data_IF_859402540855
#
_entry.id   IF_859402540855
#
_cell.length_a   1.000
_cell.length_b   1.000
_cell.length_c   1.000
_cell.angle_alpha   90.00
_cell.angle_beta   90.00
_cell.angle_gamma   90.00
#
_symmetry.space_group_name_H-M   'P 1'
#
loop_
_entity.id
_entity.type
_entity.pdbx_description
1 polymer ?
#
# COMPACT_ATOMS: atom_id res chain seq x y z
N UNK A 1 26.02 -13.68 -12.02
CA UNK A 1 24.52 -14.78 -11.80
C UNK A 1 24.56 -15.75 -13.17
N UNK A 2 23.62 -16.68 -13.04
CA UNK A 2 23.31 -17.42 -13.97
C UNK A 2 21.54 -17.70 -13.97
N UNK A 3 21.05 -17.52 -15.22
CA UNK A 3 19.85 -18.32 -15.61
C UNK A 3 19.92 -19.49 -15.16
N UNK A 4 18.99 -20.16 -14.49
CA UNK A 4 19.01 -21.70 -14.07
C UNK A 4 17.88 -22.55 -15.61
N UNK A 5 17.55 -21.58 -16.37
CA UNK A 5 16.62 -22.11 -17.12
C UNK A 5 17.18 -20.96 -18.61
N UNK A 6 15.85 -21.46 -19.55
CA UNK A 6 15.63 -20.65 -20.46
C UNK A 6 15.20 -18.87 -20.52
N UNK A 7 15.92 -18.31 -20.88
CA UNK A 7 15.16 -16.53 -20.59
C UNK A 7 14.41 -16.50 -21.56
N UNK A 8 13.22 -16.01 -20.28
CA UNK A 8 12.30 -15.69 -21.38
C UNK A 8 12.28 -14.19 -22.50
N UNK A 9 11.53 -14.58 -23.83
CA UNK A 9 11.10 -13.53 -24.77
C UNK A 9 10.42 -12.58 -24.40
N UNK A 10 10.75 -11.49 -24.43
CA UNK A 10 10.53 -9.96 -24.13
C UNK A 10 9.90 -9.19 -25.48
N UNK A 11 9.16 -8.13 -25.51
CA UNK A 11 8.78 -7.35 -26.61
C UNK A 11 10.39 -6.57 -26.71
N UNK A 12 10.23 -6.38 -27.82
CA UNK A 12 11.05 -5.38 -29.00
C UNK A 12 11.01 -3.99 -27.91
N UNK A 13 10.02 -3.22 -27.74
CA UNK A 13 9.70 -2.02 -26.85
C UNK A 13 8.14 -2.13 -26.57
N UNK A 14 8.63 -1.29 -25.15
CA UNK A 14 7.19 -1.20 -24.18
C UNK A 14 6.61 0.07 -24.04
N UNK A 15 5.45 0.50 -23.64
CA UNK A 15 5.05 2.08 -23.22
C UNK A 15 5.33 2.14 -22.20
N UNK A 16 5.40 3.03 -21.72
CA UNK A 16 5.39 3.93 -20.23
C UNK A 16 3.85 3.78 -20.13
N UNK A 17 3.60 3.65 -19.10
CA UNK A 17 2.29 3.93 -18.30
C UNK A 17 2.07 4.97 -17.07
N UNK A 18 0.98 5.81 -17.63
CA UNK A 18 1.02 6.65 -16.34
C UNK A 18 0.01 7.37 -15.68
N UNK A 19 -0.10 7.61 -14.59
CA UNK A 19 -1.20 8.08 -13.63
C UNK A 19 -1.85 9.81 -13.97
N UNK A 20 -3.17 9.80 -14.66
CA UNK A 20 -3.60 10.85 -15.16
C UNK A 20 -4.45 11.43 -14.23
N UNK A 21 -5.17 12.64 -14.54
CA UNK A 21 -6.11 12.96 -13.99
C UNK A 21 -6.38 13.52 -12.33
N UNK A 22 -7.70 13.50 -11.94
CA UNK A 22 -8.44 13.67 -10.69
C UNK A 22 -9.22 12.49 -10.19
N UNK A 23 -9.01 12.33 -9.06
CA UNK A 23 -10.40 11.37 -8.17
C UNK A 23 -11.43 12.46 -7.71
N UNK A 24 -12.52 11.66 -8.58
CA UNK A 24 -13.42 12.19 -8.21
C UNK A 24 -14.16 12.26 -7.07
N UNK A 25 -15.26 13.15 -6.23
CA UNK A 25 -16.13 12.40 -4.89
C UNK A 25 -16.66 11.51 -5.69
N UNK A 26 -17.65 10.86 -6.55
CA UNK A 26 -18.20 9.79 -6.80
C UNK A 26 -17.51 8.76 -6.41
N UNK A 27 -16.43 8.52 -7.19
CA UNK A 27 -15.03 7.80 -7.00
C UNK A 27 -14.89 7.09 -5.61
N UNK A 28 -14.82 8.07 -4.51
CA UNK A 28 -14.66 8.24 -3.04
C UNK A 28 -15.55 7.60 -2.70
N UNK A 29 -16.53 8.24 -2.86
CA UNK A 29 -18.18 7.54 -2.48
C UNK A 29 -18.47 5.98 -2.53
N UNK A 30 -17.96 5.69 -3.97
CA UNK A 30 -17.96 4.68 -4.10
C UNK A 30 -17.10 3.35 -3.59
N UNK A 31 -16.24 3.55 -2.82
CA UNK A 31 -14.83 3.01 -2.46
C UNK A 31 -15.19 2.83 -1.09
N UNK A 32 -15.72 4.21 -0.18
CA UNK A 32 -16.22 4.24 1.14
C UNK A 32 -17.41 3.48 1.23
N UNK A 33 -18.47 3.24 0.43
CA UNK A 33 -19.62 1.94 0.43
C UNK A 33 -18.87 0.97 0.24
N UNK A 34 -18.41 0.40 -0.37
CA UNK A 34 -17.60 -0.85 -0.38
C UNK A 34 -16.77 -1.85 0.52
N UNK A 35 -16.34 -0.21 1.34
CA UNK A 35 -15.91 -0.61 2.55
C UNK A 35 -16.43 -0.28 3.88
N UNK A 36 -18.01 0.26 3.32
CA UNK A 36 -18.89 0.02 4.77
C UNK A 36 -18.70 1.38 5.35
N UNK A 37 -17.40 2.51 4.78
CA UNK A 37 -17.37 3.34 5.87
C UNK A 37 -18.86 4.82 5.56
N UNK A 38 -19.25 5.26 6.60
CA UNK A 38 -20.06 6.59 6.27
C UNK A 38 -20.21 7.85 6.32
N UNK A 39 -21.02 8.00 5.65
CA UNK A 39 -20.56 9.86 5.41
C UNK A 39 -20.39 10.27 4.05
N UNK A 40 -20.13 11.22 3.59
CA UNK A 40 -20.13 12.20 2.34
C UNK A 40 -18.38 11.91 2.55
N UNK A 41 -17.62 11.75 0.32
CA UNK A 41 -16.52 12.92 0.97
C UNK A 41 -16.15 14.26 1.01
N UNK A 42 -15.33 14.82 1.78
CA UNK A 42 -15.11 16.08 1.93
C UNK A 42 -13.58 16.08 1.49
N UNK A 43 -13.53 17.46 1.25
CA UNK A 43 -12.00 18.06 0.99
C UNK A 43 -11.39 17.88 2.45
N UNK A 44 -10.27 17.79 2.57
CA UNK A 44 -8.99 17.58 3.72
C UNK A 44 -7.73 17.61 2.76
N UNK A 45 -7.38 18.94 2.80
CA UNK A 45 -6.03 19.50 2.01
C UNK A 45 -6.14 18.97 0.43
N UNK A 46 -5.55 18.21 0.22
CA UNK A 46 -4.63 17.62 -0.91
C UNK A 46 -5.52 15.94 -1.30
N UNK A 47 -6.37 15.80 -0.47
CA UNK A 47 -6.95 14.38 -0.36
C UNK A 47 -8.70 14.82 -0.14
N UNK A 48 -9.69 13.78 -0.63
CA UNK A 48 -10.66 13.50 -0.18
C UNK A 48 -10.44 12.74 1.41
N UNK A 49 -11.59 13.08 2.19
CA UNK A 49 -12.05 11.88 3.53
C UNK A 49 -13.09 11.79 3.66
N UNK A 50 -12.94 10.72 4.19
CA UNK A 50 -14.67 9.92 4.42
C UNK A 50 -14.71 9.33 5.62
N UNK A 51 -15.50 9.99 6.94
CA UNK A 51 -15.68 8.99 8.10
C UNK A 51 -13.92 9.38 8.63
N UNK A 52 -13.71 8.83 9.75
CA UNK A 52 -14.43 9.37 10.89
C UNK A 52 -13.72 11.14 11.64
N UNK A 53 -15.32 11.37 11.96
CA UNK A 53 -14.95 13.39 12.28
C UNK A 53 -15.90 13.08 13.94
N UNK A 54 -15.28 13.06 15.07
CA UNK A 54 -15.40 12.90 16.78
C UNK A 54 -14.30 12.15 17.04
N UNK A 55 -14.34 11.39 18.33
CA UNK A 55 -13.24 10.77 18.72
C UNK A 55 -12.14 9.89 18.25
N UNK A 56 -12.12 9.94 16.98
CA UNK A 56 -11.11 9.56 15.83
C UNK A 56 -11.12 8.08 15.84
N UNK A 57 -11.88 7.72 16.51
CA UNK A 57 -11.71 6.31 16.90
C UNK A 57 -12.49 5.19 15.52
N UNK A 58 -13.22 5.71 14.82
CA UNK A 58 -13.92 5.03 13.83
C UNK A 58 -13.13 4.90 12.42
N UNK A 59 -13.88 4.00 11.32
CA UNK A 59 -13.20 3.68 9.99
C UNK A 59 -13.18 5.03 9.31
N UNK A 60 -12.11 4.93 8.62
CA UNK A 60 -11.30 6.30 8.16
C UNK A 60 -10.48 6.06 6.62
N UNK A 61 -11.32 6.25 5.64
CA UNK A 61 -10.47 6.69 4.28
C UNK A 61 -10.01 7.63 4.09
N UNK A 62 -8.95 7.47 3.61
CA UNK A 62 -8.08 8.87 3.13
C UNK A 62 -7.82 8.69 1.30
N UNK A 63 -8.10 9.79 0.77
CA UNK A 63 -7.81 9.01 -0.97
C UNK A 63 -6.54 10.37 -1.29
N UNK A 64 -6.08 10.48 -2.02
CA UNK A 64 -4.88 11.29 -2.94
C UNK A 64 -5.98 11.88 -3.79
N UNK A 65 -6.21 13.28 -3.99
CA UNK A 65 -6.89 14.11 -5.47
C UNK A 65 -6.73 13.72 -6.62
N UNK A 66 -5.38 14.17 -6.69
CA UNK A 66 -4.33 13.64 -8.01
C UNK A 66 -4.62 12.17 -8.44
N UNK A 67 -4.05 11.90 -9.40
CA UNK A 67 -3.60 10.59 -9.79
C UNK A 67 -2.24 10.45 -9.52
N UNK A 68 -2.14 8.77 -9.10
CA UNK A 68 -3.27 7.82 -9.09
C UNK A 68 -4.14 7.57 -8.08
N UNK A 69 -3.96 8.42 -7.27
CA UNK A 69 -5.25 8.78 -6.10
C UNK A 69 -4.67 7.18 -4.66
N UNK A 70 -3.75 7.64 -4.47
CA UNK A 70 -3.98 7.06 -3.38
C UNK A 70 -4.08 6.77 -2.37
N UNK A 71 -5.34 5.69 -2.24
CA UNK A 71 -5.92 5.48 -0.92
C UNK A 71 -5.91 4.58 0.40
N UNK A 72 -6.25 5.13 1.31
CA UNK A 72 -5.35 4.18 2.48
C UNK A 72 -6.50 4.09 3.64
N UNK A 73 -7.19 3.20 3.87
CA UNK A 73 -8.42 2.65 4.81
C UNK A 73 -8.16 1.69 6.07
N UNK A 74 -8.47 2.60 7.12
CA UNK A 74 -8.67 1.68 8.46
C UNK A 74 -9.74 2.08 9.02
N UNK A 75 -10.06 0.81 9.33
CA UNK A 75 -11.59 0.14 9.90
C UNK A 75 -11.37 1.29 11.55
N UNK A 76 -10.32 0.58 11.94
CA UNK A 76 -10.31 1.30 13.73
C UNK A 76 -9.31 2.22 13.59
N UNK A 77 -9.05 3.59 14.36
CA UNK A 77 -8.18 4.72 14.36
C UNK A 77 -6.74 4.29 15.14
N UNK A 78 -6.31 5.04 14.72
CA UNK A 78 -4.73 4.53 14.82
C UNK A 78 -4.80 4.20 16.85
N UNK A 79 -5.05 3.75 17.31
CA UNK A 79 -4.80 3.90 18.98
C UNK A 79 -3.58 3.26 19.28
N UNK A 80 -2.81 4.40 19.36
CA UNK A 80 -1.72 4.09 20.00
C UNK A 80 -1.79 3.97 21.31
N UNK A 81 -1.04 3.07 22.45
CA UNK A 81 -1.08 3.12 23.65
C UNK A 81 -1.22 3.87 24.80
N UNK A 82 -1.39 5.13 23.82
CA UNK A 82 -1.20 6.52 24.35
C UNK A 82 -3.25 7.33 24.61
N UNK A 83 -3.94 6.84 24.22
CA UNK A 83 -5.24 6.93 24.30
C UNK A 83 -6.32 6.61 25.61
N UNK A 84 -5.30 6.55 26.79
CA UNK A 84 -5.92 6.91 27.93
C UNK A 84 -5.63 8.37 28.44
N UNK A 85 -6.81 9.16 28.09
CA UNK A 85 -7.17 10.16 28.85
C UNK A 85 -7.85 9.57 30.65
N UNK A 86 -7.72 9.84 31.70
CA UNK A 86 -8.70 10.15 32.96
C UNK A 86 -9.75 10.50 32.61
N UNK A 87 -10.61 9.68 32.13
CA UNK A 87 -12.04 9.86 31.82
C UNK A 87 -13.01 8.70 32.95
N UNK A 88 -13.97 8.24 33.31
CA UNK A 88 -14.97 6.99 33.71
C UNK A 88 -14.72 6.34 32.65
N UNK A 89 -14.28 5.52 32.80
CA UNK A 89 -14.34 4.18 32.01
C UNK A 89 -15.18 4.22 30.41
N UNK A 90 -13.96 4.64 29.35
CA UNK A 90 -14.19 4.10 27.86
C UNK A 90 -15.28 3.32 27.64
N UNK A 91 -16.64 3.69 27.24
CA UNK A 91 -17.51 2.66 26.82
C UNK A 91 -16.64 2.18 26.38
N UNK A 92 -17.18 0.34 26.71
CA UNK A 92 -16.30 -0.71 25.81
C UNK A 92 -16.97 -1.05 24.34
N UNK A 93 -17.03 0.22 23.51
CA UNK A 93 -17.13 -0.35 22.15
C UNK A 93 -15.78 -0.98 21.78
N UNK A 94 -16.07 -2.13 21.20
CA UNK A 94 -14.92 -3.93 21.12
C UNK A 94 -14.76 -2.35 19.79
N UNK A 95 -13.57 -2.28 20.02
CA UNK A 95 -12.41 -1.48 19.36
C UNK A 95 -11.08 -2.71 19.10
N UNK A 96 -11.19 -3.69 19.63
CA UNK A 96 -10.15 -4.59 19.23
C UNK A 96 -10.64 -5.50 18.22
N UNK A 97 -10.03 -5.71 17.28
CA UNK A 97 -10.19 -6.47 16.25
C UNK A 97 -10.59 -8.22 16.43
N UNK A 98 -11.45 -8.39 16.03
CA UNK A 98 -11.80 -10.06 16.91
C UNK A 98 -11.20 -10.99 16.59
N UNK A 99 -10.61 -11.59 17.26
CA UNK A 99 -9.24 -12.48 17.90
C UNK A 99 -9.90 -13.59 17.54
N UNK A 100 -9.03 -14.34 16.84
CA UNK A 100 -9.21 -15.82 16.06
C UNK A 100 -8.23 -16.32 15.14
N UNK A 101 -8.83 -17.26 14.60
CA UNK A 101 -7.86 -17.75 13.26
C UNK A 101 -8.35 -17.46 12.09
N UNK A 102 -7.35 -16.49 11.41
CA UNK A 102 -7.60 -15.77 10.47
C UNK A 102 -8.41 -16.67 9.25
N UNK A 103 -9.76 -15.90 9.03
CA UNK A 103 -10.83 -16.84 7.55
C UNK A 103 -9.32 -17.37 6.55
N UNK A 104 -10.34 -18.54 5.85
CA UNK A 104 -9.74 -19.02 4.94
C UNK A 104 -9.33 -18.05 3.49
N UNK A 105 -8.30 -18.28 2.30
CA UNK A 105 -8.22 -17.54 1.32
C UNK A 105 -9.44 -17.32 0.33
N UNK A 106 -10.29 -18.63 0.38
CA UNK A 106 -11.60 -17.91 -0.34
C UNK A 106 -12.48 -16.88 0.09
N UNK A 107 -12.95 -17.13 1.33
CA UNK A 107 -13.91 -16.17 1.97
C UNK A 107 -13.20 -14.43 2.45
N UNK A 108 -11.64 -14.64 2.60
CA UNK A 108 -10.95 -13.54 2.30
C UNK A 108 -11.31 -12.86 1.10
N UNK A 109 -10.72 -13.33 0.07
CA UNK A 109 -11.42 -12.96 -1.86
C UNK A 109 -12.78 -12.86 -1.60
N UNK A 110 -13.13 -13.42 -1.14
CA UNK A 110 -14.66 -12.93 -1.49
C UNK A 110 -15.22 -11.86 -0.48
N UNK A 111 -14.51 -11.62 0.40
CA UNK A 111 -15.14 -9.95 1.26
C UNK A 111 -14.23 -8.97 0.62
N UNK A 112 -12.93 -9.51 0.26
CA UNK A 112 -12.30 -8.23 -1.01
C UNK A 112 -12.66 -7.75 -2.24
N UNK A 113 -13.52 -8.63 -2.75
CA UNK A 113 -14.06 -8.38 -3.91
C UNK A 113 -14.96 -7.49 -4.64
N UNK A 114 -15.94 -6.97 -3.06
CA UNK A 114 -16.40 -5.77 -3.47
C UNK A 114 -15.61 -4.30 -3.64
N UNK A 115 -14.38 -4.61 -2.77
CA UNK A 115 -13.92 -3.50 -2.96
C UNK A 115 -12.85 -3.10 -3.82
N UNK A 116 -12.38 -4.31 -4.24
CA UNK A 116 -11.64 -4.60 -5.51
C UNK A 116 -12.30 -4.23 -6.49
N UNK A 117 -13.36 -4.06 -6.83
CA UNK A 117 -14.84 -3.56 -7.85
C UNK A 117 -14.73 -2.39 -7.49
N UNK A 118 -14.80 -1.58 -6.52
CA UNK A 118 -15.16 -0.34 -6.55
C UNK A 118 -13.68 0.76 -6.74
N UNK A 119 -12.57 -0.35 -6.72
CA UNK A 119 -11.13 0.13 -7.23
C UNK A 119 -11.08 0.17 -8.51
N UNK A 120 -11.74 -0.47 -9.51
CA UNK A 120 -11.72 -0.89 -10.81
C UNK A 120 -11.09 -2.18 -11.28
N UNK A 121 -10.72 -3.10 -10.15
CA UNK A 121 -9.25 -4.04 -9.98
C UNK A 121 -10.16 -5.76 -10.01
N UNK A 122 -11.48 -5.38 -10.72
CA UNK A 122 -12.39 -7.12 -10.27
C UNK A 122 -11.36 -8.15 -11.03
N UNK A 123 -10.80 -7.80 -12.47
CA UNK A 123 -10.19 -8.41 -12.78
C UNK A 123 -8.59 -9.16 -12.38
N UNK A 124 -8.08 -7.94 -11.85
CA UNK A 124 -6.61 -8.45 -11.11
C UNK A 124 -6.11 -10.13 -10.44
N UNK A 125 -4.93 -10.78 -10.62
CA UNK A 125 -5.12 -11.85 -10.06
C UNK A 125 -4.81 -11.57 -8.58
N UNK A 126 -5.15 -12.73 -7.86
CA UNK A 126 -5.24 -12.11 -6.21
C UNK A 126 -4.57 -13.42 -5.81
N UNK A 127 -3.75 -12.68 -4.87
CA UNK A 127 -2.41 -13.37 -3.65
C UNK A 127 -3.40 -13.54 -2.43
N UNK A 128 -3.42 -14.55 -1.50
CA UNK A 128 -3.89 -14.30 -0.29
C UNK A 128 -3.28 -15.12 0.62
N UNK A 129 -1.92 -15.44 0.33
CA UNK A 129 -1.26 -16.33 1.34
C UNK A 129 -0.74 -15.99 2.32
N UNK A 130 -0.41 -13.97 2.37
CA UNK A 130 0.23 -13.59 3.77
C UNK A 130 -0.80 -12.87 5.05
N UNK A 131 -0.17 -13.29 6.25
CA UNK A 131 -1.31 -13.32 7.31
C UNK A 131 -0.09 -12.21 7.89
N UNK A 132 -0.82 -11.37 9.10
CA UNK A 132 -0.34 -11.11 9.81
C UNK A 132 -1.65 -11.15 11.49
N UNK A 133 -1.23 -11.96 11.62
CA UNK A 133 -1.92 -12.52 12.88
C UNK A 133 -2.71 -13.33 12.90
N UNK A 134 -4.57 -12.78 13.08
CA UNK A 134 -5.45 -12.73 12.96
C UNK A 134 -6.19 -12.51 11.87
N UNK A 135 -5.53 -11.69 10.87
CA UNK A 135 -5.55 -11.00 9.24
C UNK A 135 -5.26 -11.57 8.46
N UNK A 136 -5.80 -11.79 7.18
CA UNK A 136 -5.40 -12.19 5.83
C UNK A 136 -5.27 -11.34 5.40
N UNK A 137 -4.21 -10.88 4.47
CA UNK A 137 -3.84 -9.86 3.27
C UNK A 137 -4.30 -10.74 1.80
N UNK A 138 -5.03 -9.63 1.29
CA UNK A 138 -5.87 -10.37 -0.07
C UNK A 138 -4.72 -9.03 -0.71
N UNK A 139 -3.88 -9.75 -1.61
CA UNK A 139 -3.37 -8.74 -2.78
C UNK A 139 -3.83 -8.98 -4.01
N UNK A 140 -3.96 -7.95 -4.86
CA UNK A 140 -4.40 -7.65 -5.98
C UNK A 140 -3.38 -7.38 -7.11
N UNK A 141 -3.13 -7.66 -7.93
CA UNK A 141 -1.77 -7.62 -8.92
C UNK A 141 -2.73 -7.59 -9.93
N UNK A 142 -2.89 -5.95 -10.52
CA UNK A 142 -3.62 -5.69 -11.84
C UNK A 142 -1.84 -6.13 -12.97
N UNK A 143 -2.70 -6.35 -13.90
CA UNK A 143 -2.38 -6.47 -15.36
C UNK A 143 -2.27 -5.41 -15.73
N UNK A 144 -1.13 -4.36 -16.26
CA UNK A 144 -1.10 -2.94 -17.15
C UNK A 144 -0.16 -2.93 -18.41
N UNK A 145 -1.41 -2.96 -19.81
CA UNK A 145 -0.21 -3.10 -21.22
C UNK A 145 -0.72 -4.45 -21.68
N UNK A 146 -0.94 -5.40 -20.62
CA UNK A 146 -0.96 -6.79 -20.75
C UNK A 146 0.26 -7.70 -20.13
N UNK A 147 1.21 -6.48 -19.25
CA UNK A 147 2.24 -7.06 -18.32
C UNK A 147 2.08 -7.20 -17.09
N UNK A 148 2.29 -7.84 -15.83
CA UNK A 148 2.17 -8.29 -14.70
C UNK A 148 3.69 -6.50 -14.22
N UNK A 149 2.25 -5.68 -13.13
CA UNK A 149 3.06 -4.89 -13.37
C UNK A 149 3.32 -5.02 -11.16
N UNK A 150 4.82 -5.08 -11.04
CA UNK A 150 5.44 -5.03 -9.28
C UNK A 150 5.07 -3.44 -9.14
N UNK A 151 4.67 -3.19 -7.13
CA UNK A 151 4.79 -2.00 -6.93
C UNK A 151 2.99 -1.58 -7.37
N UNK A 152 1.97 -2.00 -7.98
CA UNK A 152 1.22 -1.14 -8.37
C UNK A 152 0.00 -1.87 -7.50
N UNK A 153 0.01 -2.71 -6.84
CA UNK A 153 -0.61 -3.98 -6.29
C UNK A 153 -1.77 -2.87 -5.38
N UNK A 154 -2.69 -3.57 -5.17
CA UNK A 154 -4.09 -3.28 -3.76
C UNK A 154 -3.80 -4.43 -2.70
N UNK A 155 -3.75 -3.53 -1.55
CA UNK A 155 -3.67 -4.66 -0.44
C UNK A 155 -5.15 -4.50 0.18
N UNK A 156 -5.96 -5.56 0.61
CA UNK A 156 -6.66 -5.41 1.36
C UNK A 156 -6.92 -6.58 2.55
N UNK A 157 -6.96 -5.56 3.82
CA UNK A 157 -6.54 -6.55 5.48
C UNK A 157 -8.27 -6.78 5.75
N UNK A 158 -8.19 -8.34 5.88
CA UNK A 158 -9.57 -8.72 6.05
C UNK A 158 -9.61 -9.61 7.77
N UNK A 159 -9.76 -9.21 8.64
CA UNK A 159 -9.81 -9.53 9.74
C UNK A 159 -10.66 -11.01 10.21
N UNK A 160 -10.21 -11.68 11.61
CA UNK A 160 -10.99 -12.99 11.92
C UNK A 160 -12.82 -13.67 11.59
N UNK A 161 -13.20 -11.74 11.92
CA UNK A 161 -14.66 -12.42 11.28
C UNK A 161 -14.89 -11.77 9.98
N UNK A 162 -14.29 -11.82 9.29
CA UNK A 162 -14.43 -11.52 7.49
C UNK A 162 -14.59 -9.92 7.62
N UNK A 163 -14.50 -9.37 8.17
CA UNK A 163 -15.01 -7.15 8.00
C UNK A 163 -13.26 -6.86 7.41
N UNK A 164 -13.60 -6.31 7.05
CA UNK A 164 -12.44 -4.87 6.21
C UNK A 164 -11.98 -4.11 7.36
N UNK A 165 -10.38 -4.63 7.91
CA UNK A 165 -9.99 -4.04 8.71
C UNK A 165 -9.16 -2.96 8.67
N UNK A 166 -9.12 -2.81 7.40
CA UNK A 166 -7.63 -2.32 6.61
C UNK A 166 -7.39 -2.13 4.88
N UNK A 167 -6.68 -1.67 4.41
CA UNK A 167 -6.11 -1.55 2.99
C UNK A 167 -5.61 -0.28 2.17
N UNK A 168 -5.04 -0.42 1.62
CA UNK A 168 -4.60 0.58 0.56
C UNK A 168 -4.31 0.11 -1.09
N UNK A 169 -4.22 1.49 -1.64
CA UNK A 169 -3.92 1.32 -2.95
C UNK A 169 -4.30 1.96 -4.21
N UNK A 170 -4.65 2.23 -5.45
CA UNK A 170 -4.84 3.16 -6.43
C UNK A 170 -6.41 2.99 -6.86
N UNK A 171 -7.16 4.64 -7.03
CA UNK A 171 -7.92 4.51 -7.56
C UNK A 171 -8.22 4.65 -9.01
N UNK A 172 -6.76 5.62 -9.90
CA UNK A 172 -6.87 6.26 -11.38
C UNK A 172 -6.26 4.66 -11.71
N UNK A 173 -6.88 4.36 -12.92
CA UNK A 173 -5.70 3.63 -14.01
C UNK A 173 -4.94 4.28 -14.26
N UNK A 174 -3.57 3.46 -15.13
CA UNK A 174 -2.69 3.71 -15.79
C UNK A 174 -3.17 4.26 -16.93
N UNK A 175 -3.15 5.11 -17.89
CA UNK A 175 -2.87 5.39 -19.33
C UNK A 175 -1.62 5.31 -19.82
N UNK A 176 -1.60 4.58 -21.39
CA UNK A 176 -1.25 4.49 -22.36
C UNK A 176 -0.61 5.57 -22.40
N UNK A 177 1.49 6.20 -21.90
CA UNK A 177 1.99 6.86 -22.53
C UNK A 177 2.90 6.54 -24.22
N UNK A 178 4.13 6.91 -24.22
CA UNK A 178 5.52 7.00 -25.46
C UNK A 178 5.63 4.93 -25.24
N UNK A 179 5.83 4.95 -26.46
CA UNK A 179 6.77 3.50 -26.24
C UNK A 179 8.49 3.49 -26.64
N UNK A 180 9.43 2.72 -26.12
CA UNK A 180 10.30 2.62 -25.92
C UNK A 180 11.04 1.38 -26.64
N UNK A 181 12.24 1.29 -27.10
CA UNK A 181 13.16 -0.05 -26.65
C UNK A 181 13.44 -0.53 -25.42
N UNK A 182 13.06 -1.41 -25.43
CA UNK A 182 13.55 -2.67 -24.29
C UNK A 182 14.46 -3.18 -24.01
N UNK A 183 15.56 -3.48 -23.29
CA UNK A 183 16.63 -4.57 -22.78
C UNK A 183 16.01 -5.75 -23.21
N UNK A 184 16.30 -6.85 -23.33
CA UNK A 184 15.98 -8.29 -23.62
C UNK A 184 16.59 -9.09 -22.86
N UNK A 185 16.15 -10.03 -21.88
CA UNK A 185 16.84 -10.76 -20.67
C UNK A 185 17.99 -11.14 -20.88
N UNK A 186 18.53 -11.48 -21.98
CA UNK A 186 20.00 -11.81 -22.14
C UNK A 186 20.69 -10.75 -22.01
N UNK A 187 20.51 -9.70 -22.59
CA UNK A 187 21.29 -8.18 -22.85
C UNK A 187 21.37 -7.62 -21.07
N UNK A 188 20.01 -8.02 -20.43
CA UNK A 188 19.91 -7.44 -19.31
C UNK A 188 20.76 -8.58 -18.39
N UNK A 189 20.84 -9.82 -18.24
CA UNK A 189 21.24 -10.65 -17.37
C UNK A 189 23.49 -10.37 -17.92
N UNK A 190 23.71 -10.25 -18.92
CA UNK A 190 25.02 -9.96 -19.23
C UNK A 190 25.60 -8.31 -18.95
N UNK A 191 24.60 -7.35 -18.23
CA UNK A 191 24.74 -6.24 -17.94
C UNK A 191 25.08 -6.14 -16.11
N UNK A 192 24.04 -7.03 -15.77
CA UNK A 192 23.86 -7.21 -14.55
C UNK A 192 25.18 -7.81 -14.12
N UNK A 193 25.61 -9.01 -14.79
CA UNK A 193 26.62 -9.58 -14.59
C UNK A 193 28.14 -8.78 -14.67
N UNK A 194 27.97 -8.05 -15.78
CA UNK A 194 29.01 -7.16 -15.55
C UNK A 194 29.20 -6.04 -14.42
N UNK A 195 28.49 -5.70 -14.61
CA UNK A 195 28.29 -4.63 -13.34
C UNK A 195 28.72 -5.24 -11.84
N UNK A 196 28.48 -6.38 -11.65
CA UNK A 196 28.74 -6.77 -10.28
C UNK A 196 30.45 -7.43 -10.18
N UNK A 197 31.14 -7.14 -11.19
CA UNK A 197 32.15 -7.77 -11.33
C UNK A 197 33.02 -6.21 -11.02
N UNK A 198 32.39 -5.40 -11.72
CA UNK A 198 32.89 -3.96 -11.47
C UNK A 198 32.67 -3.14 -10.04
N UNK A 199 31.94 -3.46 -9.31
CA UNK A 199 32.01 -3.31 -7.66
C UNK A 199 33.30 -3.76 -7.43
N UNK A 200 33.82 -2.95 -6.76
CA UNK A 200 35.03 -3.71 -6.07
C UNK A 200 34.17 -4.20 -4.44
N UNK A 201 35.10 -5.21 -4.39
CA UNK A 201 34.78 -5.75 -2.63
C UNK A 201 35.01 -4.94 -1.92
N UNK A 202 34.96 -3.16 -2.03
CA UNK A 202 34.71 -2.83 -1.12
C UNK A 202 33.74 -2.49 -0.11
N UNK A 203 33.80 -2.66 1.10
CA UNK A 203 32.62 -3.07 1.83
C UNK A 203 31.76 -1.84 2.11
N UNK A 204 30.43 -2.41 2.19
CA UNK A 204 29.38 -1.61 2.86
C UNK A 204 29.99 -0.36 3.56
N UNK A 205 29.61 0.97 2.84
CA UNK A 205 30.74 1.76 3.81
C UNK A 205 29.98 2.26 5.18
N UNK A 206 30.66 1.82 5.87
CA UNK A 206 30.21 1.66 7.40
C UNK A 206 28.98 2.69 7.80
N UNK A 207 28.04 2.93 8.64
CA UNK A 207 27.49 3.63 8.89
C UNK A 207 28.03 4.46 9.60
N UNK A 208 28.06 5.89 9.32
CA UNK A 208 28.78 6.60 10.20
C UNK A 208 28.59 6.73 11.19
N UNK A 209 30.28 6.39 11.94
CA UNK A 209 30.50 5.89 13.38
C UNK A 209 30.20 7.73 14.02
N UNK A 210 29.07 7.42 14.73
CA UNK A 210 29.06 9.18 15.57
C UNK A 210 30.42 9.42 16.30
N UNK A 211 30.44 10.33 15.86
CA UNK A 211 31.60 11.30 16.55
C UNK A 211 31.17 11.87 17.61
N UNK A 212 31.86 12.16 18.96
CA UNK A 212 31.44 12.41 20.03
C UNK A 212 31.09 13.83 19.87
N UNK A 213 30.13 14.50 20.72
CA UNK A 213 30.43 15.61 20.92
C UNK A 213 31.37 16.10 21.45
N UNK A 214 32.08 17.36 21.38
CA UNK A 214 33.19 18.06 22.10
C UNK A 214 32.53 18.53 22.85
N UNK A 215 32.20 18.62 23.97
CA UNK A 215 31.41 19.28 25.35
C UNK A 215 32.55 20.55 25.11
N UNK A 216 32.16 21.99 24.54
CA UNK A 216 32.51 22.91 24.64
C UNK A 216 31.27 23.68 25.18
N UNK A 217 30.69 24.08 26.16
CA UNK A 217 30.85 25.68 27.49
C UNK A 217 30.79 24.95 28.45
N UNK A 218 32.15 25.19 28.64
CA UNK A 218 31.96 25.22 30.90
C UNK A 218 31.80 26.98 31.25
N UNK A 219 31.03 27.24 31.62
CA UNK A 219 30.53 28.47 32.04
C UNK A 219 32.12 28.99 32.83
N UNK A 220 32.37 30.31 32.29
CA UNK A 220 33.64 30.93 32.89
C UNK A 220 32.50 31.82 34.42
N UNK A 221 33.36 31.30 35.89
CA UNK A 221 32.97 32.65 36.92
C UNK A 221 33.54 33.88 36.86
N UNK A 222 32.85 34.62 37.27
CA UNK A 222 33.14 36.06 37.19
C UNK A 222 34.22 36.73 37.73
#
# INVERSE_FOLDING_TARGET
YRASGELPDGPDSAAVHRAEGTVTAAEVARLAKALGVRGAPHTDGTAWKVGSDGDGSGPVLKVVKQAPGTWTFARYGAGGPDACEPGPACAKQDRTPPSGPPVDEKAAKAAAAPVLKAAGQDGAALDADQLMGSVRVVNADPVVGGLPTYGWSTGIQVGAGGEIVGGSGHLKGLSKGDTYPVTGADEALEQLNAESRQSPKGGVGGCATSVPLEDDLAPQPD
#
